data_IF_781042475294
#
_entry.id   IF_781042475294
#
_cell.length_a   1.000
_cell.length_b   1.000
_cell.length_c   1.000
_cell.angle_alpha   90.00
_cell.angle_beta   90.00
_cell.angle_gamma   90.00
#
_symmetry.space_group_name_H-M   'P 1'
#
loop_
_entity.id
_entity.type
_entity.pdbx_description
1 polymer ?
#
# COMPACT_ATOMS: atom_id res chain seq x y z
N UNK A 1 -10.07 -11.89 38.94
CA UNK A 1 -10.09 -10.94 37.46
C UNK A 1 -9.20 -11.57 36.84
N UNK A 2 -9.07 -12.24 35.80
CA UNK A 2 -8.14 -13.13 35.03
C UNK A 2 -7.66 -11.21 34.08
N UNK A 3 -6.94 -10.74 33.66
CA UNK A 3 -6.78 -9.94 32.77
C UNK A 3 -5.65 -10.88 31.74
N UNK A 4 -6.94 -11.22 30.70
CA UNK A 4 -6.05 -11.42 29.43
C UNK A 4 -5.58 -10.41 28.93
N UNK A 5 -4.18 -9.93 29.27
CA UNK A 5 -2.73 -9.50 28.48
C UNK A 5 -2.94 -9.92 27.23
N UNK A 6 -3.77 -9.63 26.08
CA UNK A 6 -3.49 -10.36 24.67
C UNK A 6 -1.68 -10.36 24.31
N UNK A 7 -1.26 -11.15 24.01
CA UNK A 7 0.35 -11.00 23.40
C UNK A 7 0.28 -9.99 22.67
N UNK A 8 1.80 -9.25 22.67
CA UNK A 8 2.05 -8.62 21.41
C UNK A 8 2.21 -8.96 20.19
N UNK A 9 1.98 -8.30 19.25
CA UNK A 9 1.42 -9.04 18.05
C UNK A 9 2.67 -8.71 17.28
N UNK A 10 2.86 -9.07 15.91
CA UNK A 10 3.86 -8.68 14.90
C UNK A 10 3.74 -7.26 14.67
N UNK A 11 2.81 -6.69 14.52
CA UNK A 11 2.56 -5.37 13.96
C UNK A 11 3.02 -4.51 15.00
N UNK A 12 2.93 -4.60 15.96
CA UNK A 12 3.37 -3.78 17.31
C UNK A 12 4.84 -3.90 17.73
N UNK A 13 5.48 -5.42 17.44
CA UNK A 13 6.86 -5.68 17.00
C UNK A 13 7.77 -4.56 16.01
N UNK A 14 6.62 -4.72 14.96
CA UNK A 14 7.32 -4.05 13.60
C UNK A 14 7.36 -2.45 13.67
N UNK A 15 6.30 -2.02 14.24
CA UNK A 15 6.36 -0.49 14.83
C UNK A 15 7.40 -0.08 16.02
N UNK A 16 7.32 -0.75 16.99
CA UNK A 16 8.58 -0.63 17.70
C UNK A 16 10.01 -0.41 16.89
N UNK A 17 10.40 -1.36 16.33
CA UNK A 17 11.51 -1.24 15.50
C UNK A 17 11.32 0.11 14.78
N UNK A 18 10.70 0.14 13.63
CA UNK A 18 10.41 1.03 12.74
C UNK A 18 10.46 2.63 13.53
N UNK A 19 10.05 2.95 14.50
CA UNK A 19 10.45 4.11 15.35
C UNK A 19 11.52 4.07 15.39
N UNK A 20 12.51 3.29 16.46
CA UNK A 20 14.05 3.48 16.33
C UNK A 20 14.50 3.65 15.15
N UNK A 21 14.48 2.44 14.22
CA UNK A 21 14.79 2.90 13.07
C UNK A 21 14.97 4.44 12.10
N UNK A 22 13.69 4.92 12.29
CA UNK A 22 13.78 6.03 11.98
C UNK A 22 13.82 7.18 12.70
N UNK A 23 13.81 7.30 13.65
CA UNK A 23 14.55 8.12 14.75
C UNK A 23 15.94 8.25 14.75
N UNK A 24 16.42 6.75 14.32
CA UNK A 24 17.98 6.91 14.39
C UNK A 24 18.71 7.56 13.42
N UNK A 25 17.91 7.41 11.60
CA UNK A 25 18.33 7.71 10.88
C UNK A 25 17.71 9.06 10.42
N UNK A 26 17.36 9.65 10.93
CA UNK A 26 17.12 11.30 11.75
C UNK A 26 17.91 11.54 12.59
N UNK A 27 18.84 10.92 13.35
CA UNK A 27 19.91 11.56 14.30
C UNK A 27 19.28 11.82 15.52
N UNK A 28 18.08 11.91 15.70
CA UNK A 28 16.97 12.23 16.73
C UNK A 28 17.39 11.53 18.14
N UNK A 29 17.49 11.63 19.31
CA UNK A 29 17.56 11.16 20.27
C UNK A 29 16.73 10.85 21.18
N UNK A 30 15.99 9.82 22.09
CA UNK A 30 14.72 9.69 22.83
C UNK A 30 14.38 11.22 23.53
N UNK A 31 15.27 12.01 23.90
CA UNK A 31 14.81 13.23 24.57
C UNK A 31 14.48 14.19 23.50
N UNK A 32 14.83 14.45 22.10
CA UNK A 32 14.41 15.24 20.93
C UNK A 32 13.42 14.92 20.97
N UNK A 33 12.93 13.52 20.50
CA UNK A 33 11.49 13.49 20.00
C UNK A 33 10.40 13.39 21.35
N UNK A 34 10.99 13.02 22.76
CA UNK A 34 10.10 13.55 23.72
C UNK A 34 9.71 14.90 23.49
N UNK A 35 10.95 15.83 23.58
CA UNK A 35 10.21 17.51 23.35
C UNK A 35 9.56 17.80 22.14
N UNK A 36 9.41 17.09 21.03
CA UNK A 36 8.92 17.61 19.31
C UNK A 36 7.33 17.07 20.06
N UNK A 37 7.06 15.62 20.61
CA UNK A 37 5.80 15.24 21.09
C UNK A 37 5.11 16.57 21.89
N UNK A 38 5.83 16.77 23.26
CA UNK A 38 5.65 17.42 23.82
C UNK A 38 5.34 19.34 23.20
N UNK A 39 6.24 19.33 22.10
CA UNK A 39 5.15 20.22 21.56
C UNK A 39 3.85 20.39 21.10
N UNK A 40 3.92 19.37 20.52
CA UNK A 40 2.68 18.96 19.46
C UNK A 40 1.38 18.55 20.41
N UNK A 41 1.46 18.73 21.71
CA UNK A 41 0.22 18.36 22.26
C UNK A 41 0.34 17.02 22.87
N UNK A 42 1.10 16.07 22.80
CA UNK A 42 1.24 14.49 22.93
C UNK A 42 2.35 13.94 24.28
N UNK A 43 2.68 14.82 25.30
CA UNK A 43 3.65 14.60 26.10
C UNK A 43 4.35 13.28 26.44
N UNK A 44 5.39 12.65 26.11
CA UNK A 44 6.09 11.70 26.48
C UNK A 44 7.49 11.31 26.42
N UNK A 45 7.33 10.62 27.55
CA UNK A 45 9.22 10.69 28.67
C UNK A 45 10.22 9.64 27.39
N UNK A 46 11.01 10.33 27.38
CA UNK A 46 11.98 9.57 27.05
C UNK A 46 11.97 8.10 27.49
N UNK A 47 12.01 7.48 28.78
CA UNK A 47 12.32 6.25 29.29
C UNK A 47 10.83 5.47 29.01
N UNK A 48 9.91 6.12 28.39
CA UNK A 48 8.33 5.71 28.00
C UNK A 48 8.61 4.98 26.05
N UNK A 49 9.19 6.25 25.88
CA UNK A 49 9.38 6.28 24.37
C UNK A 49 10.44 4.84 24.12
N UNK A 50 11.53 4.85 25.13
CA UNK A 50 12.70 3.36 25.30
C UNK A 50 12.10 2.39 25.30
N UNK A 51 10.83 1.79 26.14
CA UNK A 51 9.89 0.76 26.27
C UNK A 51 9.15 0.33 24.96
N UNK A 52 9.09 1.70 23.83
CA UNK A 52 7.92 1.29 23.11
C UNK A 52 9.08 0.89 21.92
N UNK A 53 10.26 1.34 21.94
CA UNK A 53 11.05 0.68 20.68
C UNK A 53 12.03 -0.78 21.31
N UNK A 54 11.94 -1.17 22.37
CA UNK A 54 12.04 -2.39 23.25
C UNK A 54 10.47 -3.44 22.69
N UNK A 55 9.36 -2.54 22.37
CA UNK A 55 7.66 -3.42 22.65
C UNK A 55 7.69 -4.00 23.68
N UNK A 56 8.18 -3.25 24.86
CA UNK A 56 7.45 -3.47 26.30
C UNK A 56 6.42 -2.33 27.21
N UNK A 57 6.04 -1.91 25.93
CA UNK A 57 5.20 -0.83 26.13
C UNK A 57 4.23 -0.71 24.60
N UNK A 58 3.12 -0.39 24.61
CA UNK A 58 2.56 -0.53 23.75
C UNK A 58 2.02 0.89 23.39
N UNK A 59 1.53 1.53 22.63
CA UNK A 59 1.44 2.61 22.17
C UNK A 59 -0.28 2.64 21.65
N UNK A 60 -1.12 3.62 21.56
CA UNK A 60 -2.35 3.71 21.21
C UNK A 60 -2.89 4.25 20.17
N UNK A 61 -3.76 4.37 19.13
CA UNK A 61 -3.90 5.05 17.95
C UNK A 61 -2.88 6.77 17.75
N UNK A 62 -3.34 7.41 18.88
CA UNK A 62 -3.05 9.18 18.81
C UNK A 62 -1.23 8.90 19.33
N UNK A 63 -1.03 8.66 19.58
CA UNK A 63 0.10 7.91 20.00
C UNK A 63 1.25 7.68 18.54
N UNK A 64 0.90 6.79 17.37
CA UNK A 64 0.68 6.17 16.44
C UNK A 64 0.92 7.22 15.50
N UNK A 65 -0.25 8.34 15.30
CA UNK A 65 -0.19 9.53 15.19
C UNK A 65 0.74 10.40 15.58
N UNK A 66 1.22 10.88 16.45
CA UNK A 66 2.24 11.83 17.17
C UNK A 66 3.53 11.48 16.64
N UNK A 67 3.60 10.29 17.15
CA UNK A 67 4.77 9.87 16.47
C UNK A 67 5.55 10.26 15.09
N UNK A 68 4.56 9.19 14.35
CA UNK A 68 4.37 10.02 12.72
C UNK A 68 4.95 11.13 12.36
N UNK A 69 4.09 12.00 13.06
CA UNK A 69 4.17 13.76 12.59
C UNK A 69 5.42 14.06 13.64
N UNK A 70 6.34 13.42 14.39
CA UNK A 70 7.26 14.16 14.83
C UNK A 70 8.35 13.28 14.43
N UNK A 71 8.20 12.57 13.84
CA UNK A 71 9.49 11.98 12.63
C UNK A 71 9.23 12.36 11.60
N UNK A 72 8.08 13.15 11.42
CA UNK A 72 7.42 12.97 9.59
C UNK A 72 7.58 12.30 8.58
N UNK A 73 6.48 11.63 8.73
CA UNK A 73 6.67 10.22 7.97
C UNK A 73 4.99 10.07 8.31
N UNK A 74 4.27 8.92 7.02
CA UNK A 74 3.25 8.78 7.28
C UNK A 74 2.92 7.36 8.08
N UNK A 75 1.96 7.31 8.84
CA UNK A 75 1.10 6.39 9.70
C UNK A 75 1.72 4.50 9.19
N UNK A 76 1.26 4.63 8.14
CA UNK A 76 2.26 3.55 7.38
C UNK A 76 3.31 3.28 7.52
N UNK A 77 4.43 4.21 7.15
CA UNK A 77 5.36 4.10 7.78
C UNK A 77 6.24 3.75 8.69
N UNK A 78 5.07 3.58 9.90
CA UNK A 78 5.73 2.45 10.82
C UNK A 78 4.79 1.66 11.39
N UNK A 79 4.00 1.16 10.25
CA UNK A 79 2.99 0.01 10.26
C UNK A 79 3.85 -1.12 9.88
N UNK A 80 4.49 -0.80 8.63
CA UNK A 80 4.67 -1.92 7.37
C UNK A 80 6.46 -1.45 7.60
N UNK A 81 6.74 -2.70 6.98
CA UNK A 81 8.42 -3.24 6.84
C UNK A 81 8.87 -1.65 5.60
N UNK A 82 10.16 -1.45 5.70
CA UNK A 82 10.89 -0.15 5.03
C UNK A 82 11.16 -0.60 3.10
N UNK A 83 10.65 -2.10 3.37
CA UNK A 83 10.74 -2.52 1.34
C UNK A 83 9.48 -2.54 1.28
N UNK A 84 9.48 -2.93 0.02
CA UNK A 84 7.95 -3.02 -0.88
C UNK A 84 8.93 -3.85 -1.64
N UNK A 85 7.91 -5.42 -1.81
CA UNK A 85 8.87 -6.40 -2.61
C UNK A 85 7.79 -7.81 -1.83
N UNK A 86 8.23 -8.75 -2.49
CA UNK A 86 7.82 -10.25 -2.47
C UNK A 86 8.03 -10.62 -0.89
N UNK A 87 8.77 -10.22 -0.38
CA UNK A 87 8.93 -10.88 1.13
C UNK A 87 7.83 -10.74 1.65
N UNK A 88 7.38 -11.62 2.15
CA UNK A 88 5.89 -11.91 2.97
C UNK A 88 6.05 -11.45 4.52
N UNK A 89 5.22 -10.63 4.96
CA UNK A 89 5.57 -10.06 6.14
C UNK A 89 3.57 -10.52 6.64
N UNK A 90 3.97 -11.31 8.04
CA UNK A 90 3.05 -11.46 9.12
C UNK A 90 2.29 -9.33 9.68
N UNK A 91 0.63 -9.80 9.43
CA UNK A 91 0.35 -8.39 9.71
C UNK A 91 -0.62 -8.76 10.94
N UNK A 92 -1.13 -10.21 11.34
CA UNK A 92 -1.46 -10.87 12.13
C UNK A 92 -1.04 -12.54 12.72
N UNK A 93 -1.08 -13.16 13.33
CA UNK A 93 -0.25 -14.27 13.91
C UNK A 93 -0.88 -15.36 12.63
N UNK A 94 -2.82 -15.33 12.31
CA UNK A 94 -3.46 -15.94 11.44
C UNK A 94 -3.11 -15.32 9.89
N UNK A 95 -2.73 -14.01 9.88
CA UNK A 95 -2.37 -13.40 8.22
C UNK A 95 -0.99 -12.99 7.77
N UNK A 96 -0.84 -13.24 6.52
CA UNK A 96 1.01 -12.87 5.93
C UNK A 96 0.38 -12.61 4.26
N UNK A 97 0.87 -11.85 4.06
CA UNK A 97 0.73 -11.31 2.67
C UNK A 97 2.21 -10.89 2.38
N UNK A 98 2.22 -11.34 0.80
CA UNK A 98 3.70 -9.82 0.17
C UNK A 98 3.41 -8.65 0.52
N UNK A 99 4.82 -8.35 1.21
CA UNK A 99 5.04 -6.77 1.92
C UNK A 99 4.24 -5.40 0.51
N UNK A 100 4.56 -6.04 -0.65
CA UNK A 100 4.32 -4.89 -1.57
C UNK A 100 2.71 -4.64 -1.49
N UNK A 101 1.77 -5.54 -1.62
CA UNK A 101 0.43 -6.18 -1.70
C UNK A 101 -0.30 -5.58 0.23
N UNK A 102 0.83 -5.77 0.97
CA UNK A 102 0.28 -5.09 2.15
C UNK A 102 0.71 -3.22 2.32
N UNK A 103 1.77 -2.91 1.28
CA UNK A 103 1.86 -1.30 1.00
C UNK A 103 0.67 -0.80 0.12
N UNK A 104 -0.26 -1.57 -0.83
CA UNK A 104 -1.11 -1.39 -1.38
C UNK A 104 -2.42 -0.92 -0.95
N UNK A 105 -2.07 -1.92 0.07
CA UNK A 105 -3.87 -2.40 1.13
C UNK A 105 -3.15 -0.87 2.51
N UNK A 106 -2.38 -0.81 2.47
CA UNK A 106 -2.77 0.20 3.86
C UNK A 106 -2.79 1.77 2.68
N UNK A 107 -2.33 2.10 1.78
CA UNK A 107 -2.66 2.85 0.80
C UNK A 107 -4.16 3.08 0.50
N UNK A 108 -4.68 1.92 0.58
CA UNK A 108 -6.15 2.72 0.10
C UNK A 108 -6.27 1.85 -1.65
N UNK A 109 -5.43 0.90 -1.99
CA UNK A 109 -5.13 0.76 -3.66
C UNK A 109 -6.01 -0.88 -3.57
N UNK A 110 -5.79 -1.54 -2.17
CA UNK A 110 -6.29 -2.46 -2.54
C UNK A 110 -6.79 -3.62 -1.18
N UNK A 111 -7.35 -4.77 -1.20
CA UNK A 111 -7.61 -5.68 -0.10
C UNK A 111 -6.79 -6.26 0.26
N UNK A 112 -6.54 -6.18 1.67
CA UNK A 112 -5.77 -7.10 2.21
C UNK A 112 -5.76 -8.80 2.09
N UNK A 113 -6.14 -8.94 0.50
CA UNK A 113 -6.31 -10.71 0.44
C UNK A 113 -5.08 -11.31 -0.10
N UNK A 114 -4.43 -12.54 0.18
CA UNK A 114 -3.49 -13.19 -0.16
C UNK A 114 -3.88 -13.54 -1.84
N UNK A 115 -4.22 -12.25 -2.42
CA UNK A 115 -4.74 -12.85 -3.78
C UNK A 115 -3.62 -11.75 -5.03
N UNK A 116 -2.95 -12.85 -4.96
CA UNK A 116 -1.17 -11.82 -6.46
C UNK A 116 -1.99 -12.69 -7.73
N UNK A 117 -2.40 -11.66 -8.87
CA UNK A 117 -2.52 -11.72 -10.52
C UNK A 117 -1.45 -12.56 -10.39
N UNK A 118 -0.69 -13.64 -10.54
CA UNK A 118 0.04 -14.99 -11.41
C UNK A 118 -0.24 -14.30 -12.70
N UNK A 119 0.73 -14.35 -13.46
CA UNK A 119 0.24 -14.45 -14.76
C UNK A 119 -0.39 -14.99 -15.34
N UNK A 120 -1.23 -14.88 -16.35
CA UNK A 120 -2.48 -15.67 -16.69
C UNK A 120 -1.44 -16.87 -17.35
N UNK A 121 -1.36 -17.91 -16.61
CA UNK A 121 -1.21 -18.86 -17.33
C UNK A 121 -1.79 -19.24 -18.56
N UNK A 122 -1.17 -18.98 -20.01
CA UNK A 122 -1.63 -19.85 -20.66
C UNK A 122 -1.58 -21.23 -20.53
N UNK A 123 -2.13 -21.55 -19.52
CA UNK A 123 -2.09 -23.51 -19.61
C UNK A 123 -2.47 -23.74 -20.90
N UNK A 124 -1.54 -24.07 -21.28
CA UNK A 124 -1.13 -25.15 -22.64
C UNK A 124 -2.92 -25.90 -22.47
N UNK A 125 -2.88 -26.39 -23.43
CA UNK A 125 -4.37 -27.34 -23.83
C UNK A 125 -4.07 -28.57 -23.02
N UNK A 126 -4.52 -28.63 -21.97
CA UNK A 126 -4.32 -29.99 -20.94
C UNK A 126 -4.21 -28.94 -19.59
N UNK A 127 -4.65 -28.09 -19.32
CA UNK A 127 -5.31 -28.23 -17.56
C UNK A 127 -5.93 -28.52 -17.06
N UNK A 128 -5.73 -28.61 -15.79
CA UNK A 128 -6.53 -29.10 -14.90
C UNK A 128 -8.07 -28.51 -14.66
N UNK A 129 -9.35 -28.92 -15.53
CA UNK A 129 -10.22 -27.93 -15.47
C UNK A 129 -10.78 -27.06 -13.82
N UNK A 130 -10.46 -28.75 -12.71
CA UNK A 130 -10.53 -27.55 -11.32
C UNK A 130 -9.91 -26.74 -10.89
N UNK A 131 -8.79 -26.79 -10.88
CA UNK A 131 -7.66 -26.07 -10.77
C UNK A 131 -7.82 -24.28 -11.58
N UNK A 132 -8.42 -24.82 -12.38
CA UNK A 132 -8.85 -23.30 -13.36
C UNK A 132 -10.08 -22.55 -12.60
N UNK A 133 -10.86 -23.67 -12.16
CA UNK A 133 -11.98 -23.17 -11.80
C UNK A 133 -11.86 -22.54 -10.68
N UNK A 134 -10.98 -23.34 -9.53
CA UNK A 134 -10.70 -22.38 -8.17
C UNK A 134 -10.03 -20.91 -8.23
N UNK A 135 -8.97 -20.99 -9.40
CA UNK A 135 -8.37 -19.61 -10.14
C UNK A 135 -9.33 -18.33 -10.59
N UNK A 136 -11.09 -19.20 -11.08
CA UNK A 136 -11.37 -17.94 -11.57
C UNK A 136 -12.39 -17.75 -10.58
N UNK A 137 -12.75 -18.12 -9.25
CA UNK A 137 -13.62 -18.11 -8.11
C UNK A 137 -12.36 -17.36 -7.38
N UNK A 138 -11.79 -17.71 -6.83
CA UNK A 138 -10.80 -16.46 -6.26
C UNK A 138 -10.53 -15.32 -6.88
N UNK A 139 -10.56 -14.95 -8.61
CA UNK A 139 -10.48 -13.99 -8.61
C UNK A 139 -11.57 -12.75 -9.07
N UNK A 140 -12.68 -13.62 -9.36
CA UNK A 140 -14.16 -13.04 -8.94
C UNK A 140 -14.16 -12.31 -8.14
N UNK A 141 -14.05 -13.10 -6.51
CA UNK A 141 -14.10 -12.95 -5.01
C UNK A 141 -13.19 -11.42 -5.34
N UNK A 142 -11.80 -11.51 -5.28
CA UNK A 142 -11.07 -10.37 -5.49
C UNK A 142 -11.77 -9.55 -6.16
N UNK A 143 -12.14 -9.42 -6.97
CA UNK A 143 -12.74 -7.86 -8.12
C UNK A 143 -14.33 -7.45 -6.99
N UNK A 144 -15.00 -8.53 -6.42
CA UNK A 144 -16.06 -8.10 -5.85
C UNK A 144 -15.67 -7.64 -4.24
N UNK A 145 -14.38 -7.98 -3.30
CA UNK A 145 -14.11 -7.31 -1.88
C UNK A 145 -13.49 -6.07 -2.91
N UNK A 146 -12.48 -5.89 -3.65
CA UNK A 146 -11.90 -5.05 -4.38
C UNK A 146 -12.59 -3.55 -4.48
N UNK A 147 -14.12 -3.48 -5.06
CA UNK A 147 -14.93 -2.81 -5.79
C UNK A 147 -15.54 -2.49 -4.10
N UNK A 148 -16.09 -3.51 -3.20
CA UNK A 148 -16.69 -2.95 -1.92
C UNK A 148 -15.94 -2.15 -1.15
N UNK A 149 -14.42 -2.48 -1.30
CA UNK A 149 -13.30 -1.85 -0.27
C UNK A 149 -12.91 -0.26 -1.03
N UNK A 150 -13.14 -0.37 -2.60
CA UNK A 150 -12.74 1.40 -2.61
C UNK A 150 -14.22 2.07 -2.70
N UNK A 151 -15.42 1.42 -2.60
CA UNK A 151 -16.35 1.73 -2.35
C UNK A 151 -16.67 2.60 -0.89
N UNK A 152 -16.39 1.86 0.05
CA UNK A 152 -15.74 1.70 1.19
C UNK A 152 -14.89 2.87 2.20
N UNK A 153 -13.73 3.36 1.58
CA UNK A 153 -12.78 3.55 2.29
C UNK A 153 -12.04 5.02 1.38
N UNK A 154 -12.52 5.49 0.44
CA UNK A 154 -12.63 6.74 -0.28
C UNK A 154 -13.50 7.29 -0.38
N UNK A 155 -13.38 9.06 0.31
CA UNK A 155 -14.58 9.70 0.05
C UNK A 155 -14.73 9.93 -1.51
N UNK A 156 -15.89 10.39 -2.08
CA UNK A 156 -16.43 10.55 -3.16
C UNK A 156 -15.72 11.05 -3.97
N UNK A 157 -14.70 12.47 -3.83
CA UNK A 157 -13.76 13.23 -4.31
C UNK A 157 -12.44 12.57 -4.83
N UNK A 158 -12.29 11.39 -3.81
CA UNK A 158 -11.00 10.28 -4.12
C UNK A 158 -11.51 9.08 -4.51
N UNK A 159 -12.66 8.53 -4.75
CA UNK A 159 -13.36 7.65 -5.33
C UNK A 159 -13.19 7.86 -7.18
N UNK A 160 -13.07 9.20 -7.58
CA UNK A 160 -13.17 9.62 -8.90
C UNK A 160 -11.74 9.24 -9.18
N UNK A 161 -10.79 9.21 -8.72
CA UNK A 161 -9.28 8.85 -9.24
C UNK A 161 -8.78 7.33 -9.03
N UNK A 162 -9.26 6.79 -7.97
CA UNK A 162 -9.13 5.89 -7.97
C UNK A 162 -9.93 4.21 -8.39
N UNK A 163 -11.36 4.99 -8.80
CA UNK A 163 -12.28 4.08 -9.66
C UNK A 163 -12.17 3.95 -10.96
N UNK A 164 -11.45 4.67 -11.84
CA UNK A 164 -10.82 4.87 -12.52
C UNK A 164 -10.12 3.44 -13.09
N UNK A 165 -10.52 2.59 -14.17
CA UNK A 165 -10.13 1.72 -14.85
C UNK A 165 -8.69 2.29 -14.71
N UNK A 166 -8.53 3.19 -15.60
CA UNK A 166 -7.46 3.65 -15.89
C UNK A 166 -6.41 4.23 -15.20
N UNK A 167 -6.34 4.68 -13.93
CA UNK A 167 -5.33 4.81 -12.67
C UNK A 167 -5.20 3.60 -12.17
N UNK A 168 -5.95 2.75 -11.71
CA UNK A 168 -5.37 1.27 -11.40
C UNK A 168 -4.54 0.91 -12.22
N UNK A 169 -4.83 0.77 -13.54
CA UNK A 169 -3.91 0.18 -14.98
C UNK A 169 -2.43 0.87 -14.78
N UNK A 170 -2.17 2.29 -14.62
CA UNK A 170 -1.42 2.59 -14.48
C UNK A 170 -0.59 2.67 -13.84
N UNK A 171 -1.01 2.59 -12.80
CA UNK A 171 -0.10 1.77 -11.44
C UNK A 171 0.08 0.76 -11.30
N UNK A 172 -0.37 -0.79 -11.60
CA UNK A 172 0.07 -1.83 -11.92
C UNK A 172 0.74 -2.22 -13.25
N UNK A 173 0.93 -0.98 -13.91
CA UNK A 173 1.91 -0.75 -14.98
C UNK A 173 3.27 -0.09 -14.20
N UNK A 174 3.47 0.73 -13.37
CA UNK A 174 4.32 1.39 -13.02
C UNK A 174 4.91 0.05 -11.63
N UNK A 175 4.39 -0.51 -11.47
CA UNK A 175 4.68 -1.81 -10.63
C UNK A 175 5.71 -2.66 -11.42
N UNK A 176 5.06 -3.20 -12.38
CA UNK A 176 5.62 -3.73 -13.42
C UNK A 176 7.20 -3.56 -13.65
N UNK A 177 7.04 -2.16 -14.15
CA UNK A 177 8.15 -0.98 -14.43
C UNK A 177 9.35 -1.02 -13.54
N UNK A 178 8.60 -1.07 -12.27
CA UNK A 178 9.86 -1.10 -10.85
C UNK A 178 10.03 -2.47 -10.80
N UNK A 179 9.75 -3.69 -10.91
CA UNK A 179 10.32 -4.84 -10.89
C UNK A 179 11.29 -4.97 -12.32
N UNK A 180 11.32 -4.30 -13.25
CA UNK A 180 11.88 -4.23 -14.60
C UNK A 180 13.83 -3.51 -14.13
N UNK A 181 13.08 -2.36 -13.69
CA UNK A 181 14.38 -1.07 -13.29
C UNK A 181 14.65 -2.17 -12.00
N UNK A 182 14.40 -2.59 -11.06
CA UNK A 182 14.87 -2.92 -9.94
C UNK A 182 14.50 -4.30 -9.55
N UNK A 183 15.01 -5.09 -10.20
CA UNK A 183 14.59 -6.86 -10.39
C UNK A 183 15.30 -7.07 -8.90
N UNK A 184 14.51 -8.29 -8.57
CA UNK A 184 15.30 -8.99 -7.28
C UNK A 184 16.15 -9.79 -7.91
N UNK A 185 17.59 -9.54 -7.04
CA UNK A 185 19.15 -10.11 -7.19
C UNK A 185 18.69 -11.34 -8.05
N UNK A 186 18.11 -12.24 -7.62
CA UNK A 186 18.03 -13.85 -8.34
C UNK A 186 17.41 -14.02 -9.67
N UNK A 187 16.64 -13.01 -10.08
CA UNK A 187 15.50 -13.02 -11.12
C UNK A 187 16.40 -13.38 -12.06
N UNK A 188 16.28 -14.64 -13.23
CA UNK A 188 16.29 -14.74 -14.26
C UNK A 188 16.29 -13.60 -15.78
N UNK A 189 17.34 -13.52 -16.71
CA UNK A 189 17.13 -12.58 -17.67
C UNK A 189 16.25 -13.22 -18.42
N UNK A 190 15.78 -14.46 -19.01
CA UNK A 190 14.47 -14.49 -19.67
C UNK A 190 12.97 -14.16 -18.97
N UNK A 191 13.00 -13.95 -17.72
CA UNK A 191 11.72 -13.64 -17.31
C UNK A 191 11.66 -12.17 -16.89
N UNK A 192 12.84 -11.33 -16.53
CA UNK A 192 13.16 -9.74 -16.83
C UNK A 192 12.50 -9.51 -18.52
N UNK A 193 13.09 -10.17 -19.21
CA UNK A 193 12.46 -9.89 -20.71
C UNK A 193 11.44 -10.33 -21.29
N UNK A 194 10.65 -11.20 -20.63
CA UNK A 194 9.62 -11.57 -20.54
C UNK A 194 8.07 -10.51 -19.80
N UNK A 195 8.65 -9.99 -19.03
CA UNK A 195 8.08 -9.28 -17.90
C UNK A 195 8.26 -7.65 -18.62
N UNK A 196 9.72 -7.06 -19.44
CA UNK A 196 9.59 -5.76 -19.88
C UNK A 196 8.65 -6.14 -21.03
N UNK A 197 8.10 -7.02 -22.26
CA UNK A 197 7.78 -6.76 -23.23
C UNK A 197 6.23 -7.19 -22.31
N UNK A 198 5.35 -7.78 -21.65
CA UNK A 198 4.48 -7.04 -21.19
C UNK A 198 4.12 -5.90 -20.54
N UNK A 199 5.00 -5.71 -20.12
CA UNK A 199 4.47 -4.02 -19.49
C UNK A 199 4.78 -2.74 -20.50
N UNK A 200 5.63 -2.81 -21.34
CA UNK A 200 5.39 -2.35 -22.73
C UNK A 200 3.92 -2.33 -23.06
N UNK A 201 3.30 -3.79 -23.51
CA UNK A 201 2.07 -3.90 -24.22
C UNK A 201 0.91 -3.04 -23.05
N UNK A 202 1.19 -3.49 -21.88
CA UNK A 202 -0.16 -3.33 -21.18
C UNK A 202 0.17 -1.05 -21.19
N UNK A 203 1.42 -0.54 -21.35
CA UNK A 203 1.92 1.04 -21.73
C UNK A 203 1.25 1.22 -22.74
N UNK A 204 1.06 0.64 -24.21
CA UNK A 204 0.65 0.81 -25.43
C UNK A 204 -0.83 1.29 -24.77
N UNK A 205 -1.43 -0.34 -24.44
CA UNK A 205 -2.88 -0.33 -24.23
C UNK A 205 -3.44 0.73 -23.74
N UNK A 206 -2.59 1.42 -21.92
CA UNK A 206 -3.13 2.03 -21.53
C UNK A 206 -3.01 3.43 -22.01
N UNK A 207 -2.06 3.59 -22.81
CA UNK A 207 -2.40 4.87 -23.78
C UNK A 207 -3.62 5.14 -25.03
N UNK A 208 -4.15 4.02 -25.15
CA UNK A 208 -5.41 4.07 -26.37
C UNK A 208 -6.07 4.13 -25.48
N UNK A 209 -6.47 3.60 -24.21
CA UNK A 209 -7.78 3.64 -23.17
C UNK A 209 -7.65 4.89 -22.57
N UNK A 210 -6.70 6.15 -22.08
CA UNK A 210 -6.67 7.15 -21.97
C UNK A 210 -7.16 8.22 -23.07
N UNK A 211 -6.56 7.99 -24.29
CA UNK A 211 -7.06 8.48 -25.56
C UNK A 211 -8.70 8.21 -25.64
N UNK A 212 -9.04 7.13 -25.65
CA UNK A 212 -10.64 6.59 -25.64
C UNK A 212 -11.62 7.33 -23.92
N UNK A 213 -10.99 7.70 -22.98
CA UNK A 213 -11.53 8.47 -21.99
C UNK A 213 -11.55 9.99 -22.54
N UNK A 214 -10.71 10.75 -23.39
CA UNK A 214 -10.24 11.69 -23.28
C UNK A 214 -11.20 12.34 -24.78
N UNK A 215 -11.31 11.20 -25.59
CA UNK A 215 -12.63 11.82 -26.22
C UNK A 215 -13.78 11.62 -26.50
N UNK A 216 -14.14 11.10 -25.12
CA UNK A 216 -15.12 11.34 -24.33
C UNK A 216 -15.69 11.81 -23.04
N UNK A 217 -14.84 12.83 -22.87
CA UNK A 217 -15.13 13.54 -21.98
C UNK A 217 -15.95 14.61 -21.98
N UNK A 218 -16.70 15.13 -21.66
CA UNK A 218 -17.73 16.22 -21.88
C UNK A 218 -16.98 17.79 -22.04
N UNK A 219 -17.88 18.47 -23.44
CA UNK A 219 -17.22 19.44 -23.24
C UNK A 219 -16.93 20.45 -22.09
N UNK A 220 -16.33 21.08 -21.76
CA UNK A 220 -16.12 22.00 -20.65
C UNK A 220 -17.50 23.01 -21.04
N UNK A 221 -17.71 22.86 -19.42
CA UNK A 221 -19.42 23.97 -19.70
C UNK A 221 -19.10 25.53 -20.16
N UNK A 222 -19.16 26.38 -20.84
CA UNK A 222 -19.10 27.38 -21.11
C UNK A 222 -19.46 28.79 -20.33
N UNK A 223 -19.17 28.72 -19.11
CA UNK A 223 -19.87 29.71 -17.93
C UNK A 223 -19.30 29.69 -16.35
N UNK A 224 -18.37 30.32 -16.63
CA UNK A 224 -17.82 31.38 -15.64
C UNK A 224 -17.04 32.37 -16.15
N UNK A 225 -16.87 33.55 -16.32
CA UNK A 225 -16.55 35.00 -16.04
C UNK A 225 -15.52 35.34 -17.20
N UNK A 226 -16.39 35.75 -18.34
CA UNK A 226 -15.66 37.03 -18.75
C UNK A 226 -16.36 38.29 -18.23
N UNK A 227 -15.63 39.18 -17.57
CA UNK A 227 -16.27 40.73 -17.07
C UNK A 227 -16.33 41.56 -18.05
N UNK A 228 -17.82 41.65 -18.74
CA UNK A 228 -17.56 43.13 -19.49
C UNK A 228 -17.31 44.26 -18.57
N UNK A 229 -16.70 45.01 -18.97
CA UNK A 229 -15.93 46.53 -18.63
C UNK A 229 -15.95 47.01 -19.69
N UNK A 230 -16.55 48.11 -19.81
CA UNK A 230 -16.32 49.43 -20.64
C UNK A 230 -15.05 49.98 -20.94
#
# INVERSE_FOLDING_TARGET
MASNAVATGPTAERVAENIRRIRRARNLDQKEVSVLLKAIGRPMLPTVLSKIERGERRIDVDDLVAIALVLNVSPVALLLPPESGDRRIKLTDAHTLPSRTAWQWAEGQRTAMDYEPGPVAHTGPGGDPAIVGEKVEREQEYDRQQTEYLSLTHPPERQRGVGHQAVRLGRDLADVIEDIVAPEATADRSVLEARSRMAKRRYVQLGLELDEIIDHLPPAHPGMGAPAGE
#
